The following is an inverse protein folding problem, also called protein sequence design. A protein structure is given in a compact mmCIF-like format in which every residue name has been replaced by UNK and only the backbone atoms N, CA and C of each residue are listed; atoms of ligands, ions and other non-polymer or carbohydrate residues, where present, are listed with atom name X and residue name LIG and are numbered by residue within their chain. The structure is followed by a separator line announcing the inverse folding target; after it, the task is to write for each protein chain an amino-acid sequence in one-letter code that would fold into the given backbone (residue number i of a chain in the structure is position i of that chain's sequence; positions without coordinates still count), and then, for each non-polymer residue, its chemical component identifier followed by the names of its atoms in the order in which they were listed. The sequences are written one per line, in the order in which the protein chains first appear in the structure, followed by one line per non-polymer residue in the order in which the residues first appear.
data_IF_973563079037
#
_entry.id   IF_973563079037
#
_cell.length_a   1.000
_cell.length_b   1.000
_cell.length_c   1.000
_cell.angle_alpha   90.00
_cell.angle_beta   90.00
_cell.angle_gamma   90.00
#
_symmetry.space_group_name_H-M   'P 1'
#
loop_
_entity.id
_entity.type
_entity.pdbx_description
1 polymer ?
#
# COMPACT_ATOMS: atom_id res chain seq x y z
N UNK A 1 8.99 21.72 29.19
CA UNK A 1 9.50 20.99 28.18
C UNK A 1 8.67 21.30 26.62
N UNK A 2 9.30 21.82 25.55
CA UNK A 2 8.16 21.70 24.53
C UNK A 2 7.97 20.03 23.94
N UNK A 3 7.26 19.48 24.33
CA UNK A 3 6.48 17.89 23.92
C UNK A 3 6.57 18.76 22.11
N UNK A 4 7.07 18.24 21.64
CA UNK A 4 6.73 18.70 20.13
C UNK A 4 6.08 17.35 19.87
N UNK A 5 4.93 17.73 18.88
CA UNK A 5 3.84 16.75 18.90
C UNK A 5 4.30 16.02 17.53
N UNK A 6 4.12 14.17 17.36
CA UNK A 6 4.79 13.81 16.40
C UNK A 6 3.39 13.16 15.81
N UNK A 7 4.39 12.60 14.22
CA UNK A 7 3.23 12.09 14.03
C UNK A 7 3.71 10.65 13.56
N UNK A 8 3.02 9.34 13.40
CA UNK A 8 3.51 8.50 12.41
C UNK A 8 3.41 8.36 11.22
N UNK A 9 4.40 8.43 10.55
CA UNK A 9 4.59 8.15 9.17
C UNK A 9 5.03 6.49 8.64
N UNK A 10 3.70 5.77 8.07
CA UNK A 10 3.36 4.45 7.63
C UNK A 10 4.15 4.36 6.33
N UNK A 11 5.64 3.97 5.88
CA UNK A 11 6.10 3.34 4.68
C UNK A 11 5.26 2.54 4.30
N UNK A 12 5.02 2.26 3.07
CA UNK A 12 3.93 1.31 2.28
C UNK A 12 4.81 0.74 1.12
N UNK A 13 4.92 -0.42 0.47
CA UNK A 13 5.45 -0.72 -0.57
C UNK A 13 5.17 -2.12 -0.87
N UNK A 14 5.29 -2.69 -1.92
CA UNK A 14 4.88 -3.84 -2.53
C UNK A 14 5.96 -4.55 -2.46
N UNK A 15 6.29 -5.88 -1.81
CA UNK A 15 7.12 -6.58 -1.47
C UNK A 15 7.15 -7.62 -2.91
N UNK A 16 8.28 -9.14 -2.65
CA UNK A 16 8.43 -9.77 -3.58
C UNK A 16 7.65 -10.62 -4.58
N UNK A 17 6.37 -11.00 -3.39
CA UNK A 17 5.52 -11.66 -4.19
C UNK A 17 4.27 -10.79 -4.22
N UNK A 18 4.28 -9.73 -4.06
CA UNK A 18 3.32 -8.62 -4.85
C UNK A 18 2.15 -8.16 -3.34
N UNK A 19 2.81 -8.82 -2.25
CA UNK A 19 2.29 -8.61 -1.18
C UNK A 19 2.30 -7.07 -0.44
N UNK A 20 1.69 -6.55 0.23
CA UNK A 20 1.84 -5.18 0.54
C UNK A 20 2.77 -5.34 1.74
N UNK A 21 3.72 -4.76 2.42
CA UNK A 21 4.24 -4.22 3.40
C UNK A 21 4.57 -3.11 4.10
N UNK A 22 4.81 -2.91 4.79
CA UNK A 22 5.05 -1.44 5.76
C UNK A 22 5.95 -1.43 6.76
N UNK A 23 6.34 -0.53 7.28
CA UNK A 23 7.39 0.21 8.41
C UNK A 23 7.14 1.40 8.58
N UNK A 24 6.97 1.84 10.10
CA UNK A 24 6.46 2.72 10.49
C UNK A 24 8.14 3.84 11.36
N UNK A 25 7.94 4.96 11.08
CA UNK A 25 8.88 5.86 11.62
C UNK A 25 7.66 7.29 12.40
N UNK A 26 8.65 7.65 13.65
CA UNK A 26 8.01 8.80 14.03
C UNK A 26 8.79 10.46 13.27
N UNK A 27 7.87 11.41 12.87
CA UNK A 27 8.17 12.69 12.65
C UNK A 27 7.65 13.79 13.34
N UNK A 28 8.22 14.74 12.82
CA UNK A 28 7.35 16.01 13.34
C UNK A 28 6.35 16.40 12.42
N UNK A 29 5.17 16.62 13.44
CA UNK A 29 4.05 17.10 12.58
C UNK A 29 4.16 18.57 12.18
N UNK A 30 4.84 19.27 12.48
CA UNK A 30 4.83 20.68 12.53
C UNK A 30 5.45 21.22 10.82
N UNK A 31 5.88 20.20 10.32
CA UNK A 31 6.12 19.96 8.51
C UNK A 31 4.87 19.63 8.20
N UNK A 32 4.74 20.09 7.12
CA UNK A 32 3.86 19.42 5.95
C UNK A 32 4.77 18.49 4.94
N UNK A 33 4.84 17.46 5.39
CA UNK A 33 5.10 16.33 4.13
C UNK A 33 5.15 16.00 3.22
N UNK A 34 5.88 16.19 2.06
CA UNK A 34 5.26 15.57 0.59
C UNK A 34 6.35 14.57 0.13
N UNK A 35 6.24 13.90 -0.92
CA UNK A 35 6.81 12.70 -1.16
C UNK A 35 8.38 13.40 -1.35
N UNK A 36 8.76 14.75 -1.92
CA UNK A 36 10.05 15.01 -1.75
C UNK A 36 10.62 15.21 -0.40
N UNK A 37 10.17 15.81 0.03
CA UNK A 37 10.70 16.18 1.68
C UNK A 37 10.63 15.36 3.00
N UNK A 38 9.99 13.98 2.41
CA UNK A 38 10.10 12.78 3.15
C UNK A 38 10.96 12.05 3.00
N UNK A 39 11.57 11.14 3.96
CA UNK A 39 13.44 10.85 3.78
C UNK A 39 12.97 9.61 3.51
N UNK A 40 13.83 9.29 2.26
CA UNK A 40 14.32 7.97 1.45
C UNK A 40 14.27 6.65 3.18
N UNK A 41 14.40 5.56 2.88
CA UNK A 41 14.34 4.58 4.20
C UNK A 41 14.84 3.13 3.15
N UNK A 42 15.01 2.34 4.37
CA UNK A 42 15.61 0.97 3.47
C UNK A 42 14.73 -0.21 4.06
N UNK A 43 14.85 -1.33 3.97
CA UNK A 43 14.66 -2.45 4.19
C UNK A 43 15.81 -3.94 3.72
N UNK A 44 15.58 -4.73 4.70
CA UNK A 44 16.54 -6.15 4.15
C UNK A 44 15.53 -6.54 3.16
N UNK A 45 15.93 -6.44 1.76
CA UNK A 45 15.35 -7.67 0.74
C UNK A 45 15.47 -9.06 0.81
N UNK A 46 16.49 -9.07 1.55
CA UNK A 46 16.90 -10.85 1.71
C UNK A 46 15.34 -12.02 2.28
N UNK A 47 15.06 -10.99 3.24
CA UNK A 47 13.84 -11.41 3.59
C UNK A 47 12.62 -11.47 3.06
N UNK A 48 12.19 -10.78 1.83
CA UNK A 48 11.22 -10.57 1.16
C UNK A 48 11.33 -11.04 -0.37
N UNK A 49 12.36 -11.43 -0.54
CA UNK A 49 13.12 -12.16 -2.23
C UNK A 49 13.57 -11.36 -3.13
N UNK A 50 13.47 -10.22 -2.49
CA UNK A 50 13.86 -8.67 -3.52
C UNK A 50 15.24 -8.34 -3.60
N UNK A 51 16.47 -9.09 -2.38
CA UNK A 51 17.37 -9.04 -2.75
C UNK A 51 18.39 -9.84 -2.61
N UNK A 52 20.00 -9.95 -3.00
CA UNK A 52 20.48 -11.25 -2.45
C UNK A 52 21.25 -10.88 -0.97
N UNK A 53 21.69 -12.14 -0.26
CA UNK A 53 21.57 -12.05 1.14
C UNK A 53 23.12 -11.28 1.78
N UNK A 54 24.24 -11.25 0.36
CA UNK A 54 25.50 -10.18 0.51
C UNK A 54 25.60 -8.88 0.13
N UNK A 55 23.57 -8.33 -0.36
CA UNK A 55 23.56 -6.98 -0.64
C UNK A 55 22.58 -6.53 -0.79
N UNK A 56 21.46 -6.71 0.41
CA UNK A 56 20.33 -7.04 0.66
C UNK A 56 19.71 -5.87 1.27
N UNK A 57 20.45 -4.28 0.82
CA UNK A 57 19.71 -3.32 1.25
C UNK A 57 18.82 -3.05 0.29
N UNK A 58 17.29 -2.77 0.18
CA UNK A 58 16.59 -1.97 -0.50
C UNK A 58 16.42 -0.83 -0.33
N UNK A 59 15.90 -0.15 -1.05
CA UNK A 59 15.81 1.49 -0.56
C UNK A 59 14.54 1.56 -0.93
N UNK A 60 13.66 2.24 -0.11
CA UNK A 60 12.04 2.76 -0.53
C UNK A 60 11.93 4.32 -1.13
N UNK A 61 11.35 4.75 -1.81
CA UNK A 61 11.36 6.46 -2.13
C UNK A 61 10.07 6.62 -2.09
N UNK A 62 9.19 7.45 -0.96
CA UNK A 62 8.36 7.91 -1.16
C UNK A 62 7.63 8.93 -2.62
N UNK A 63 6.28 8.08 -2.69
CA UNK A 63 6.10 8.61 -4.15
C UNK A 63 4.71 9.43 -3.79
N UNK A 64 4.35 8.59 -2.98
CA UNK A 64 2.48 9.60 -2.51
C UNK A 64 2.50 9.57 -0.95
N UNK A 65 1.29 10.75 -0.36
CA UNK A 65 0.98 10.66 0.89
C UNK A 65 -0.30 11.36 1.44
N UNK A 66 -0.63 10.10 1.90
CA UNK A 66 -2.30 10.22 2.40
C UNK A 66 -2.71 10.11 3.91
N UNK A 67 -3.42 10.94 4.14
CA UNK A 67 -3.85 11.04 6.14
C UNK A 67 -4.39 9.37 6.40
N UNK A 68 -3.92 9.16 7.20
CA UNK A 68 -4.03 7.79 7.65
C UNK A 68 -5.57 7.46 7.81
N UNK A 69 -5.96 6.38 7.57
CA UNK A 69 -7.50 6.59 7.93
C UNK A 69 -7.86 5.54 9.05
N UNK A 70 -6.30 5.01 9.34
CA UNK A 70 -6.63 3.99 10.71
C UNK A 70 -6.32 4.59 12.03
N UNK A 71 -5.66 5.78 12.07
CA UNK A 71 -5.16 6.46 13.08
C UNK A 71 -5.54 7.75 13.06
N UNK A 72 -6.16 8.24 14.42
CA UNK A 72 -6.46 9.36 14.35
C UNK A 72 -5.38 10.52 14.41
N UNK A 73 -5.64 12.01 14.10
CA UNK A 73 -4.81 12.78 14.11
C UNK A 73 -4.20 12.83 12.89
N UNK A 74 -2.79 13.52 13.15
CA UNK A 74 -2.29 13.94 11.57
C UNK A 74 -1.07 12.66 10.93
N UNK A 75 -1.66 11.50 11.31
CA UNK A 75 -0.86 10.69 10.86
C UNK A 75 -0.78 9.86 9.78
N UNK A 76 0.09 9.72 8.68
CA UNK A 76 0.01 9.68 7.21
C UNK A 76 0.64 8.42 6.79
N UNK A 77 0.51 7.45 5.52
CA UNK A 77 0.42 7.06 4.85
C UNK A 77 1.31 7.44 3.62
N UNK A 78 2.52 6.76 3.38
CA UNK A 78 3.69 6.84 2.50
C UNK A 78 3.59 6.02 1.43
N UNK A 79 3.06 6.14 0.03
CA UNK A 79 3.36 5.22 -0.92
C UNK A 79 4.57 4.96 -1.30
N UNK A 80 5.84 4.29 -1.33
CA UNK A 80 7.25 4.41 -2.18
C UNK A 80 7.33 3.41 -3.39
N UNK A 81 8.44 3.51 -3.74
CA UNK A 81 8.75 2.49 -4.89
C UNK A 81 10.09 1.64 -4.37
N UNK A 82 10.52 0.60 -4.87
CA UNK A 82 11.70 -0.49 -4.49
C UNK A 82 12.82 0.12 -5.28
N UNK A 83 14.45 0.29 -4.69
CA UNK A 83 15.78 0.51 -5.57
C UNK A 83 16.43 -0.77 -4.82
N UNK A 84 16.70 -1.45 -5.69
CA UNK A 84 18.75 -1.65 -5.35
C UNK A 84 19.17 -0.86 -4.23
N UNK A 85 20.48 -1.31 -4.00
CA UNK A 85 21.70 -0.58 -3.12
C UNK A 85 22.47 0.40 -4.55
N UNK A 86 22.24 0.20 -5.72
CA UNK A 86 22.58 1.31 -6.86
C UNK A 86 21.43 1.75 -7.17
N UNK A 87 20.75 2.19 -6.95
CA UNK A 87 19.22 3.31 -7.01
C UNK A 87 18.54 2.40 -8.34
N UNK A 88 18.72 1.27 -9.24
CA UNK A 88 18.20 0.29 -9.77
C UNK A 88 16.84 0.01 -9.68
N UNK A 89 15.76 0.16 -10.22
CA UNK A 89 14.24 -0.23 -9.55
C UNK A 89 14.35 -1.54 -9.69
N UNK A 90 13.47 -1.84 -8.57
CA UNK A 90 13.46 -3.59 -8.51
C UNK A 90 12.31 -4.03 -9.99
N UNK A 91 12.74 -5.78 -9.97
CA UNK A 91 11.59 -5.61 -11.45
C UNK A 91 10.18 -5.84 -11.09
N UNK A 92 9.99 -5.98 -9.76
CA UNK A 92 8.30 -5.30 -9.29
C UNK A 92 8.11 -4.34 -8.88
N UNK A 93 8.68 -3.12 -9.39
CA UNK A 93 8.48 -2.06 -9.30
C UNK A 93 7.83 -1.44 -10.12
N UNK A 94 6.46 -1.85 -10.51
CA UNK A 94 5.86 -1.27 -11.91
C UNK A 94 5.38 0.15 -11.60
N UNK A 95 5.01 0.60 -10.32
CA UNK A 95 5.08 2.63 -10.13
C UNK A 95 6.21 2.75 -10.58
N UNK A 96 7.06 2.57 -10.98
CA UNK A 96 8.27 3.59 -11.75
C UNK A 96 7.96 4.05 -13.21
N UNK A 97 8.00 2.77 -14.11
CA UNK A 97 7.21 2.77 -15.17
C UNK A 97 6.06 3.75 -15.68
N UNK A 98 4.91 3.37 -14.61
CA UNK A 98 3.85 3.96 -14.58
C UNK A 98 3.82 5.30 -14.32
N UNK A 99 4.47 5.80 -13.29
CA UNK A 99 4.76 7.22 -13.19
C UNK A 99 5.97 8.16 -14.08
N UNK A 100 6.68 7.15 -14.84
CA UNK A 100 7.15 7.84 -16.17
C UNK A 100 6.54 8.00 -17.31
N UNK A 101 5.48 7.05 -17.61
CA UNK A 101 4.42 7.03 -18.55
C UNK A 101 3.32 8.22 -18.37
N UNK A 102 2.66 8.58 -17.31
CA UNK A 102 1.82 9.41 -16.27
C UNK A 102 2.09 10.93 -16.35
N UNK A 103 3.43 11.13 -16.50
CA UNK A 103 3.82 12.10 -16.29
C UNK A 103 4.30 12.82 -17.56
N UNK A 104 4.45 12.28 -18.68
CA UNK A 104 4.45 12.42 -19.91
C UNK A 104 3.50 13.22 -20.61
N UNK A 105 2.02 13.07 -20.15
CA UNK A 105 0.90 13.46 -20.58
C UNK A 105 0.08 13.75 -20.03
N UNK A 106 0.10 15.07 -18.99
CA UNK A 106 -0.45 15.41 -17.80
C UNK A 106 -1.33 16.54 -18.13
N UNK A 107 -1.94 17.04 -19.35
CA UNK A 107 -2.71 17.97 -19.70
C UNK A 107 -3.56 16.95 -20.31
N UNK A 108 -3.77 16.25 -20.28
CA UNK A 108 -4.91 14.97 -20.91
C UNK A 108 -5.59 14.40 -20.00
N UNK A 109 -5.27 14.92 -18.63
CA UNK A 109 -6.24 14.77 -17.26
C UNK A 109 -6.98 13.25 -17.51
N UNK A 110 -6.02 12.10 -17.71
CA UNK A 110 -6.96 10.83 -18.01
C UNK A 110 -7.31 10.28 -16.26
N UNK A 111 -8.67 10.09 -16.31
CA UNK A 111 -9.18 9.57 -15.36
C UNK A 111 -9.96 8.06 -15.40
N UNK A 112 -9.03 7.41 -14.33
CA UNK A 112 -9.17 5.74 -14.22
C UNK A 112 -10.16 5.36 -13.17
N UNK A 113 -10.83 4.31 -12.94
CA UNK A 113 -11.60 3.80 -12.71
C UNK A 113 -11.67 2.16 -11.72
N UNK A 114 -11.43 2.35 -10.91
CA UNK A 114 -11.35 1.18 -9.97
C UNK A 114 -12.43 0.67 -8.59
N UNK A 115 -12.76 -0.63 -9.16
CA UNK A 115 -13.94 -1.29 -8.59
C UNK A 115 -12.84 -2.48 -7.60
N UNK A 116 -13.48 -2.27 -5.99
CA UNK A 116 -12.37 -3.57 -5.32
C UNK A 116 -13.88 -4.24 -5.04
N UNK A 117 -13.80 -5.55 -5.71
CA UNK A 117 -15.02 -6.49 -5.34
C UNK A 117 -13.91 -7.48 -4.17
N UNK A 118 -14.78 -7.92 -3.62
CA UNK A 118 -14.72 -8.43 -2.43
C UNK A 118 -15.71 -9.64 -1.69
N UNK A 119 -15.62 -10.48 -0.54
CA UNK A 119 -16.80 -11.49 -0.28
C UNK A 119 -16.50 -11.60 1.42
N UNK A 120 -17.09 -10.96 2.10
CA UNK A 120 -16.96 -10.83 3.67
C UNK A 120 -17.02 -12.72 4.04
N UNK A 121 -15.93 -13.02 4.50
CA UNK A 121 -15.61 -14.65 5.00
C UNK A 121 -16.02 -14.68 6.67
N UNK A 122 -16.79 -16.01 6.74
CA UNK A 122 -16.75 -15.94 8.57
C UNK A 122 -15.55 -16.56 8.72
N UNK A 123 -14.74 -16.32 9.51
CA UNK A 123 -13.43 -16.78 10.10
C UNK A 123 -13.54 -18.29 10.45
N UNK A 124 -14.80 -18.64 11.04
CA UNK A 124 -15.38 -19.85 11.83
C UNK A 124 -15.97 -21.27 10.09
N UNK A 125 -16.26 -20.40 9.99
CA UNK A 125 -16.54 -21.66 8.48
C UNK A 125 -16.04 -21.36 7.01
N UNK A 126 -15.22 -20.27 6.71
CA UNK A 126 -14.23 -20.17 5.59
C UNK A 126 -15.36 -19.84 4.56
N UNK A 127 -16.81 -19.87 4.82
CA UNK A 127 -17.51 -19.47 3.77
C UNK A 127 -18.35 -18.43 3.98
N UNK A 128 -18.66 -17.68 2.49
CA UNK A 128 -18.97 -16.28 2.28
C UNK A 128 -20.31 -16.05 3.62
N UNK A 129 -20.28 -14.76 4.14
CA UNK A 129 -21.12 -14.53 5.06
C UNK A 129 -22.51 -14.16 4.93
N UNK A 130 -23.49 -14.62 5.92
CA UNK A 130 -24.64 -14.74 5.37
C UNK A 130 -25.31 -15.65 4.21
N UNK A 131 -24.44 -16.47 3.84
CA UNK A 131 -24.70 -18.24 3.15
C UNK A 131 -24.45 -19.47 4.17
N UNK A 132 -25.74 -19.71 4.31
CA UNK A 132 -26.05 -21.19 4.90
C UNK A 132 -25.90 -22.06 4.38
N UNK A 133 -25.87 -23.26 4.66
CA UNK A 133 -26.07 -24.30 4.25
C UNK A 133 -27.16 -24.90 3.65
N UNK A 134 -28.04 -24.04 4.00
CA UNK A 134 -29.85 -23.75 3.24
C UNK A 134 -30.17 -22.96 2.40
N UNK A 135 -29.18 -21.88 2.32
CA UNK A 135 -29.16 -20.79 1.77
C UNK A 135 -28.65 -21.89 -0.18
N UNK A 136 -29.75 -20.64 -1.02
CA UNK A 136 -29.29 -21.15 -2.68
C UNK A 136 -28.08 -20.89 -3.07
N UNK A 137 -27.04 -21.46 -3.54
CA UNK A 137 -26.23 -20.95 -4.31
C UNK A 137 -26.19 -19.07 -4.96
N UNK A 138 -25.57 -18.04 -4.75
CA UNK A 138 -25.58 -16.94 -5.31
C UNK A 138 -25.74 -17.30 -6.85
N UNK A 139 -26.61 -16.93 -7.91
CA UNK A 139 -26.82 -16.82 -8.57
C UNK A 139 -26.15 -15.97 -9.96
N UNK A 140 -26.19 -15.84 -10.99
CA UNK A 140 -25.70 -15.64 -11.92
C UNK A 140 -25.61 -13.80 -11.41
N UNK A 141 -26.78 -13.10 -10.52
CA UNK A 141 -26.46 -11.95 -10.32
C UNK A 141 -26.21 -11.90 -9.11
N UNK A 142 -24.96 -10.96 -8.46
CA UNK A 142 -24.43 -11.09 -7.01
C UNK A 142 -25.27 -9.74 -5.68
N UNK A 143 -24.26 -9.27 -5.61
CA UNK A 143 -25.24 -8.44 -4.30
C UNK A 143 -25.82 -9.23 -3.18
N UNK A 144 -24.91 -9.99 -2.99
CA UNK A 144 -25.33 -10.86 -1.79
C UNK A 144 -27.06 -11.51 -2.36
N UNK A 145 -27.33 -11.86 -3.58
CA UNK A 145 -28.41 -12.40 -4.04
C UNK A 145 -29.00 -13.87 -3.32
N UNK A 146 -29.64 -14.14 -2.23
CA UNK A 146 -30.10 -15.42 -2.20
C UNK A 146 -29.18 -15.75 -0.64
N UNK A 147 -28.52 -14.47 0.13
CA UNK A 147 -28.10 -14.01 1.19
C UNK A 147 -29.09 -14.16 3.11
N UNK A 148 -28.71 -14.80 3.71
CA UNK A 148 -30.45 -15.24 4.72
C UNK A 148 -30.42 -13.96 5.65
N UNK A 149 -29.38 -12.93 5.56
CA UNK A 149 -29.02 -12.17 5.74
C UNK A 149 -29.56 -10.59 5.44
#
# INVERSE_FOLDING_TARGET
MNTEEKLIAEYIWVGGSGELRSKARTLSCYKDWTPETLPHWDYDGSSTGQAPGNNSEVIIVPRAVFWCPFREGRNILVMCDTYNSNGVPLDNNYRNPANELFNKNLESEPWYGIEQEFFMIDPNTGKPLGFTEKSNPQGQYYCSVGCDN
#
